data_IF_196518946066
#
_entry.id   IF_196518946066
#
_cell.length_a   1.000
_cell.length_b   1.000
_cell.length_c   1.000
_cell.angle_alpha   90.00
_cell.angle_beta   90.00
_cell.angle_gamma   90.00
#
_symmetry.space_group_name_H-M   'P 1'
#
loop_
_entity.id
_entity.type
_entity.pdbx_description
1 polymer ?
#
# COMPACT_ATOMS: atom_id res chain seq x y z
N UNK A 1 -15.34 21.63 -3.01
CA UNK A 1 -14.94 20.97 -1.81
C UNK A 1 -14.77 22.14 -0.91
N UNK A 2 -15.18 22.47 0.16
CA UNK A 2 -14.81 23.83 1.27
C UNK A 2 -13.11 23.29 1.26
N UNK A 3 -12.39 24.68 1.27
CA UNK A 3 -11.17 24.39 1.84
C UNK A 3 -11.48 25.11 3.75
N UNK A 4 -10.74 24.49 4.30
CA UNK A 4 -10.47 25.15 5.87
C UNK A 4 -9.10 25.54 6.14
N UNK A 5 -9.05 26.43 6.64
CA UNK A 5 -7.45 26.76 6.97
C UNK A 5 -7.71 25.77 8.60
N UNK A 6 -6.42 25.29 8.81
CA UNK A 6 -6.10 25.44 10.20
C UNK A 6 -4.79 25.99 10.49
N UNK A 7 -4.66 26.39 11.60
CA UNK A 7 -3.48 26.62 12.80
C UNK A 7 -2.71 25.52 13.10
N UNK A 8 -1.30 24.92 12.84
CA UNK A 8 -0.80 24.00 13.11
C UNK A 8 0.54 24.70 13.94
N UNK A 9 0.79 24.20 15.15
CA UNK A 9 1.89 24.31 15.67
C UNK A 9 3.28 23.73 15.38
N UNK A 10 4.33 23.44 14.63
CA UNK A 10 5.21 22.40 14.36
C UNK A 10 6.57 22.41 15.30
N UNK A 11 7.11 21.50 16.24
CA UNK A 11 8.01 21.72 16.61
C UNK A 11 9.49 21.94 15.13
N UNK A 12 10.64 21.79 16.12
CA UNK A 12 11.99 22.24 15.43
C UNK A 12 12.15 20.56 14.04
N UNK A 13 11.56 20.00 14.76
CA UNK A 13 12.16 18.82 13.46
C UNK A 13 10.80 19.07 12.68
N UNK A 14 9.54 19.10 12.74
CA UNK A 14 8.28 18.84 11.31
C UNK A 14 8.73 20.54 11.11
N UNK A 15 9.45 21.36 11.44
CA UNK A 15 9.34 22.91 11.09
C UNK A 15 10.87 22.07 9.58
N UNK A 16 11.99 22.09 9.93
CA UNK A 16 12.81 21.03 9.24
C UNK A 16 12.26 20.37 8.19
N UNK A 17 11.41 19.51 8.63
CA UNK A 17 10.89 18.46 7.28
C UNK A 17 10.05 19.11 6.29
N UNK A 18 9.10 20.55 6.76
CA UNK A 18 8.39 21.08 6.04
C UNK A 18 9.17 22.09 4.94
N UNK A 19 10.17 22.66 5.64
CA UNK A 19 11.13 23.61 4.80
C UNK A 19 11.55 22.56 3.67
N UNK A 20 12.32 21.51 4.02
CA UNK A 20 12.75 20.20 2.87
C UNK A 20 11.95 20.34 1.74
N UNK A 21 10.30 19.93 1.67
CA UNK A 21 9.00 19.81 0.90
C UNK A 21 8.95 21.09 0.90
N UNK A 22 8.85 22.11 1.20
CA UNK A 22 8.87 23.36 0.02
C UNK A 22 10.01 23.72 -1.09
N UNK A 23 11.47 23.03 -0.40
CA UNK A 23 12.69 23.31 -1.62
C UNK A 23 12.30 22.75 -2.64
N UNK A 24 11.44 22.14 -2.89
CA UNK A 24 11.16 21.20 -3.90
C UNK A 24 9.91 22.56 -4.95
N UNK A 25 9.55 23.07 -4.61
CA UNK A 25 8.91 24.21 -5.65
C UNK A 25 7.50 24.39 -5.01
N UNK A 26 7.37 23.42 -3.97
CA UNK A 26 5.84 23.48 -3.33
C UNK A 26 5.32 24.86 -2.72
N UNK A 27 4.10 25.67 -2.73
CA UNK A 27 3.78 25.92 -1.49
C UNK A 27 3.77 25.19 0.14
N UNK A 28 3.82 25.66 0.95
CA UNK A 28 3.61 25.22 2.28
C UNK A 28 2.20 24.21 2.30
N UNK A 29 1.00 25.06 1.92
CA UNK A 29 -0.34 24.19 1.51
C UNK A 29 -0.28 23.31 1.38
N UNK A 30 0.16 23.05 -0.17
CA UNK A 30 0.36 22.11 -0.66
C UNK A 30 1.41 20.83 -0.28
N UNK A 31 2.37 21.09 0.73
CA UNK A 31 3.26 20.27 1.32
C UNK A 31 2.67 19.63 1.99
N UNK A 32 1.88 20.37 2.80
CA UNK A 32 1.44 19.89 4.14
C UNK A 32 0.11 18.72 3.83
N UNK A 33 -0.60 19.51 2.42
CA UNK A 33 -1.89 18.69 2.03
C UNK A 33 -1.27 17.39 1.84
N UNK A 34 -0.34 17.65 0.71
CA UNK A 34 0.09 16.09 -0.16
C UNK A 34 1.01 15.32 1.34
N UNK A 35 1.61 15.49 2.07
CA UNK A 35 2.47 14.93 3.24
C UNK A 35 0.87 14.19 3.88
N UNK A 36 -0.10 14.96 4.23
CA UNK A 36 -1.14 14.21 5.18
C UNK A 36 -2.11 13.22 4.50
N UNK A 37 -2.11 13.57 2.70
CA UNK A 37 -2.83 12.22 2.07
C UNK A 37 -1.64 11.27 1.88
N UNK A 38 -0.37 11.58 1.78
CA UNK A 38 0.74 10.44 1.12
C UNK A 38 0.76 9.32 2.74
N UNK A 39 0.53 10.20 4.14
CA UNK A 39 0.65 9.59 5.34
C UNK A 39 -0.89 8.74 5.27
N UNK A 40 -1.80 9.26 5.42
CA UNK A 40 -3.03 8.85 4.98
C UNK A 40 -3.27 7.13 4.45
N UNK A 41 -2.67 7.30 3.09
CA UNK A 41 -2.62 6.01 2.22
C UNK A 41 -1.46 5.02 2.71
N UNK A 42 -0.55 5.75 3.30
CA UNK A 42 0.34 4.75 3.67
C UNK A 42 0.51 4.06 4.91
N UNK A 43 -0.70 4.54 5.91
CA UNK A 43 -1.83 3.72 7.25
C UNK A 43 -2.52 3.41 6.53
N UNK A 44 -3.43 3.29 5.38
CA UNK A 44 -4.49 2.11 4.88
C UNK A 44 -3.49 1.40 4.15
N UNK A 45 -2.56 1.41 3.56
CA UNK A 45 -2.01 0.22 3.00
C UNK A 45 -1.01 -0.65 4.20
N UNK A 46 -0.72 -0.15 4.77
CA UNK A 46 -0.24 -0.86 6.25
C UNK A 46 -0.98 -1.61 6.81
N UNK A 47 -2.15 -1.04 6.95
CA UNK A 47 -3.42 -2.00 7.35
C UNK A 47 -3.89 -2.98 6.69
N UNK A 48 -4.49 -2.64 5.18
CA UNK A 48 -4.74 -4.08 4.38
C UNK A 48 -3.07 -5.00 4.64
N UNK A 49 -2.28 -4.61 4.37
CA UNK A 49 -0.79 -5.53 4.59
C UNK A 49 -1.29 -6.60 6.08
N UNK A 50 -1.41 -5.62 6.38
CA UNK A 50 -1.47 -6.61 8.28
C UNK A 50 -2.51 -7.44 8.19
N UNK A 51 -3.97 -7.00 7.73
CA UNK A 51 -5.37 -8.16 7.35
C UNK A 51 -4.69 -8.74 6.54
N UNK A 52 -4.44 -8.61 5.38
CA UNK A 52 -4.09 -9.96 4.48
C UNK A 52 -2.70 -10.78 4.61
N UNK A 53 -1.54 -10.17 5.56
CA UNK A 53 -0.79 -11.20 6.29
C UNK A 53 -1.55 -12.37 7.15
N UNK A 54 -2.62 -11.71 8.36
CA UNK A 54 -3.36 -12.40 9.35
C UNK A 54 -4.33 -13.60 8.36
N UNK A 55 -4.73 -13.13 6.91
CA UNK A 55 -5.70 -14.41 6.65
C UNK A 55 -4.99 -14.98 5.50
N UNK A 56 -3.59 -15.06 4.98
CA UNK A 56 -2.38 -15.63 4.43
C UNK A 56 -1.89 -16.54 5.69
N UNK A 57 -1.97 -16.23 6.96
CA UNK A 57 -1.07 -17.25 7.76
C UNK A 57 -2.35 -18.01 8.39
N UNK A 58 -3.63 -18.06 7.99
CA UNK A 58 -4.46 -19.37 8.01
C UNK A 58 -4.01 -20.93 7.63
N UNK A 59 -3.39 -21.59 8.55
CA UNK A 59 -3.04 -22.59 7.95
C UNK A 59 -3.92 -23.63 7.39
N UNK A 60 -5.61 -23.24 8.12
CA UNK A 60 -7.06 -24.34 7.09
C UNK A 60 -6.41 -23.86 5.35
N UNK A 61 -6.85 -22.48 5.23
CA UNK A 61 -6.87 -21.56 4.23
C UNK A 61 -5.68 -22.08 3.09
N UNK A 62 -4.27 -22.21 3.56
CA UNK A 62 -3.28 -22.58 2.97
C UNK A 62 -3.14 -24.21 2.26
N UNK A 63 -3.79 -24.85 3.50
CA UNK A 63 -3.70 -26.28 2.87
C UNK A 63 -4.79 -26.54 2.08
N UNK A 64 -6.07 -25.95 2.27
CA UNK A 64 -7.19 -26.39 0.69
C UNK A 64 -6.43 -25.71 -0.21
N UNK A 65 -5.95 -24.36 -0.42
CA UNK A 65 -5.31 -23.75 -1.58
C UNK A 65 -4.31 -24.46 -1.89
N UNK A 66 -3.24 -24.88 -1.37
CA UNK A 66 -2.64 -26.00 -1.93
C UNK A 66 -3.15 -27.53 -2.83
N UNK A 67 -4.01 -28.47 -1.70
CA UNK A 67 -5.14 -29.34 -2.31
C UNK A 67 -6.00 -28.81 -3.72
N UNK A 68 -6.28 -27.49 -3.66
CA UNK A 68 -6.48 -26.94 -5.15
C UNK A 68 -5.67 -27.01 -6.10
N UNK A 69 -4.21 -26.06 -6.00
CA UNK A 69 -3.51 -25.96 -6.48
C UNK A 69 -3.11 -27.36 -7.35
N UNK A 70 -2.83 -28.53 -6.51
CA UNK A 70 -2.05 -29.90 -6.63
C UNK A 70 -3.44 -30.56 -7.99
N UNK A 71 -4.79 -30.08 -7.48
CA UNK A 71 -5.66 -31.05 -8.61
C UNK A 71 -5.76 -30.10 -9.51
N UNK A 72 -5.58 -28.66 -9.89
CA UNK A 72 -5.75 -27.85 -11.22
C UNK A 72 -4.08 -28.83 -12.12
N UNK A 73 -3.60 -28.60 -11.16
CA UNK A 73 -1.96 -29.44 -11.84
C UNK A 73 -2.19 -30.79 -12.18
N UNK A 74 -2.76 -31.31 -11.64
CA UNK A 74 -3.68 -33.08 -12.31
C UNK A 74 -4.48 -33.28 -13.26
N UNK A 75 -5.23 -31.55 -12.96
CA UNK A 75 -6.04 -31.42 -14.78
C UNK A 75 -5.08 -30.45 -15.86
N UNK A 76 -4.46 -30.09 -15.55
CA UNK A 76 -3.58 -29.61 -17.03
C UNK A 76 -3.15 -30.12 -18.00
N UNK A 77 -3.87 -29.99 -19.11
CA UNK A 77 -3.35 -29.78 -20.13
C UNK A 77 -2.52 -29.21 -20.85
N UNK A 78 -1.26 -29.16 -21.30
CA UNK A 78 -0.04 -28.27 -21.94
C UNK A 78 -0.98 -26.68 -22.34
N UNK A 79 -0.07 -25.94 -21.67
CA UNK A 79 -0.63 -24.44 -22.33
C UNK A 79 0.28 -24.32 -23.77
N UNK A 80 -0.81 -23.76 -24.93
CA UNK A 80 -0.61 -24.40 -26.34
C UNK A 80 0.81 -23.61 -26.54
N UNK A 81 1.22 -22.67 -25.88
CA UNK A 81 2.75 -22.39 -26.23
C UNK A 81 3.46 -23.06 -26.20
N UNK A 82 3.44 -24.12 -25.25
CA UNK A 82 4.59 -25.28 -24.98
C UNK A 82 4.39 -26.66 -25.92
N UNK A 83 4.05 -26.45 -27.35
CA UNK A 83 3.68 -27.40 -28.07
C UNK A 83 4.69 -26.78 -29.40
N UNK A 84 5.77 -25.18 -29.19
CA UNK A 84 6.31 -25.14 -30.28
C UNK A 84 7.69 -25.27 -30.13
N UNK A 85 8.33 -26.58 -29.95
CA UNK A 85 9.62 -26.67 -29.25
C UNK A 85 10.15 -28.11 -30.96
#
# INVERSE_FOLDING_TARGET
MPERAISVRLDQRAQRALDTLVETGLSQSEAIRQALVQTASRRRDELLREESRRVAADPEDRAESAAVLAFMEALGAPWPDDAEG
#
